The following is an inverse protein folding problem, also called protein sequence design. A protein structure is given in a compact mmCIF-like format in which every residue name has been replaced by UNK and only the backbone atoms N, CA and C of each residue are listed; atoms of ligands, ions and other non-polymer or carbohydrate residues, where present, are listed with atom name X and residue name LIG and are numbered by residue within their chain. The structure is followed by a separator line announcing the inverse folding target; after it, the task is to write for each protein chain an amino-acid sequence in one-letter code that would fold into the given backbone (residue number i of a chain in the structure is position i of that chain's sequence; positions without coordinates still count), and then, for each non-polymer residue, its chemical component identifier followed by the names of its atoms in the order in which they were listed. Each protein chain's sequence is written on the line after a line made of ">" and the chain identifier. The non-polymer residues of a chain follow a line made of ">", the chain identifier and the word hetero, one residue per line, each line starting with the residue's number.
data_IF_975124243783
#
_entry.id   IF_975124243783
#
_cell.length_a   1.000
_cell.length_b   1.000
_cell.length_c   1.000
_cell.angle_alpha   90.00
_cell.angle_beta   90.00
_cell.angle_gamma   90.00
#
_symmetry.space_group_name_H-M   'P 1'
#
loop_
_entity.id
_entity.type
_entity.pdbx_description
1 polymer ?
#
# COMPACT_ATOMS: atom_id res chain seq x y z
N UNK A 1 -38.04 -0.90 92.76
CA UNK A 1 -38.35 0.58 92.45
C UNK A 1 -37.06 1.87 91.74
N UNK A 2 -36.11 1.46 92.38
CA UNK A 2 -34.64 2.49 92.13
C UNK A 2 -33.70 1.36 91.03
N UNK A 3 -33.69 -0.04 90.96
CA UNK A 3 -32.90 -0.67 89.67
C UNK A 3 -33.62 -0.51 88.62
N UNK A 4 -34.92 -0.39 88.49
CA UNK A 4 -35.06 -0.77 87.11
C UNK A 4 -35.43 1.18 86.49
N UNK A 5 -35.15 1.83 87.16
CA UNK A 5 -35.35 3.26 86.82
C UNK A 5 -33.58 3.13 86.17
N UNK A 6 -32.96 2.93 86.91
CA UNK A 6 -30.98 2.97 86.20
C UNK A 6 -30.93 2.07 85.39
N UNK A 7 -32.00 0.76 84.70
CA UNK A 7 -31.69 -0.10 83.49
C UNK A 7 -32.12 0.60 82.43
N UNK A 8 -33.24 0.94 82.71
CA UNK A 8 -33.84 2.03 81.51
C UNK A 8 -33.39 2.84 81.09
N UNK A 9 -32.52 3.58 82.27
CA UNK A 9 -31.59 4.69 81.61
C UNK A 9 -30.61 4.56 80.48
N UNK A 10 -30.26 3.53 81.49
CA UNK A 10 -28.94 2.73 80.46
C UNK A 10 -29.43 2.22 79.00
N UNK A 11 -30.57 1.39 79.13
CA UNK A 11 -31.05 0.70 77.59
C UNK A 11 -31.43 1.93 76.80
N UNK A 12 -31.92 3.49 77.40
CA UNK A 12 -32.14 4.58 76.56
C UNK A 12 -30.90 4.92 75.80
N UNK A 13 -29.68 4.97 76.52
CA UNK A 13 -28.29 5.37 76.23
C UNK A 13 -27.66 4.43 75.08
N UNK A 14 -28.30 3.60 75.45
CA UNK A 14 -27.34 2.14 74.37
C UNK A 14 -28.22 2.52 72.81
N UNK A 15 -29.45 2.98 73.17
CA UNK A 15 -30.21 3.00 72.01
C UNK A 15 -30.08 4.40 71.12
N UNK A 16 -29.41 5.24 71.54
CA UNK A 16 -28.89 6.71 71.53
C UNK A 16 -27.42 6.54 70.91
N UNK A 17 -26.59 5.84 71.23
CA UNK A 17 -25.37 5.15 70.69
C UNK A 17 -25.84 4.76 69.60
N UNK A 18 -26.71 3.34 69.59
CA UNK A 18 -26.38 2.99 68.45
C UNK A 18 -26.99 3.34 66.99
N UNK A 19 -28.06 4.50 67.37
CA UNK A 19 -28.41 5.57 66.52
C UNK A 19 -27.40 6.83 65.87
N UNK A 20 -26.32 6.89 66.71
CA UNK A 20 -25.63 8.12 66.34
C UNK A 20 -24.38 6.91 65.32
N UNK A 21 -23.83 6.12 65.84
CA UNK A 21 -23.66 4.91 64.94
C UNK A 21 -23.88 4.55 64.01
N UNK A 22 -25.04 4.30 63.70
CA UNK A 22 -25.37 4.29 62.41
C UNK A 22 -25.28 5.20 61.43
N UNK A 23 -26.01 6.87 62.07
CA UNK A 23 -26.28 7.68 60.97
C UNK A 23 -24.41 8.01 60.63
N UNK A 24 -23.75 7.86 61.63
CA UNK A 24 -22.25 8.03 60.86
C UNK A 24 -21.80 6.77 59.90
N UNK A 25 -22.03 5.26 60.48
CA UNK A 25 -21.73 4.46 59.09
C UNK A 25 -22.41 4.81 58.01
N UNK A 26 -23.80 5.17 57.98
CA UNK A 26 -24.74 5.85 56.77
C UNK A 26 -23.62 7.24 56.40
N UNK A 27 -23.24 8.04 56.80
CA UNK A 27 -22.53 8.92 56.00
C UNK A 27 -21.17 8.88 55.65
N UNK A 28 -20.70 7.67 56.39
CA UNK A 28 -19.26 7.30 55.72
C UNK A 28 -19.69 6.87 54.48
N UNK A 29 -20.47 5.59 54.45
CA UNK A 29 -20.84 4.72 52.99
C UNK A 29 -21.27 5.99 51.87
N UNK A 30 -22.23 6.88 52.01
CA UNK A 30 -22.25 8.06 51.26
C UNK A 30 -21.17 8.55 50.92
N UNK A 31 -20.35 8.82 51.48
CA UNK A 31 -18.88 9.36 51.30
C UNK A 31 -17.77 8.71 50.57
N UNK A 32 -18.19 7.42 50.55
CA UNK A 32 -17.23 6.26 50.03
C UNK A 32 -18.34 5.97 48.39
N UNK A 33 -19.40 5.85 48.68
CA UNK A 33 -20.04 6.29 47.42
C UNK A 33 -19.89 7.10 46.35
N UNK A 34 -19.83 8.05 46.97
CA UNK A 34 -19.71 9.53 46.28
C UNK A 34 -17.93 9.72 45.70
N UNK A 35 -16.99 9.60 46.40
CA UNK A 35 -16.21 8.92 46.63
C UNK A 35 -15.55 7.96 44.97
N UNK A 36 -16.46 6.84 45.03
CA UNK A 36 -16.37 6.25 43.82
C UNK A 36 -17.24 6.30 42.83
N UNK A 37 -17.93 6.88 42.51
CA UNK A 37 -18.60 7.60 41.46
C UNK A 37 -17.73 9.08 40.96
N UNK A 38 -16.91 9.32 41.71
CA UNK A 38 -16.40 10.54 41.48
C UNK A 38 -14.64 10.19 40.51
N UNK A 39 -14.39 8.88 41.26
CA UNK A 39 -13.34 8.34 40.64
C UNK A 39 -13.34 7.93 39.25
N UNK A 40 -14.78 7.17 39.34
CA UNK A 40 -14.93 6.44 38.13
C UNK A 40 -15.31 7.38 37.18
N UNK A 41 -15.69 8.39 37.46
CA UNK A 41 -16.12 9.43 36.34
C UNK A 41 -14.41 9.95 35.91
N UNK A 42 -13.74 10.31 36.52
CA UNK A 42 -12.63 10.49 36.09
C UNK A 42 -11.25 9.67 35.60
N UNK A 43 -11.69 8.35 35.81
CA UNK A 43 -10.56 7.03 34.47
C UNK A 43 -11.20 7.35 33.25
N UNK A 44 -13.19 7.43 33.36
CA UNK A 44 -13.47 7.56 32.17
C UNK A 44 -12.91 8.52 31.45
N UNK A 45 -13.23 9.78 31.65
CA UNK A 45 -12.56 11.28 31.07
C UNK A 45 -10.88 11.20 30.77
N UNK A 46 -10.15 10.15 31.88
CA UNK A 46 -8.81 10.24 31.40
C UNK A 46 -8.69 8.82 30.09
N UNK A 47 -9.38 7.67 30.16
CA UNK A 47 -9.60 6.83 28.58
C UNK A 47 -10.18 7.90 27.50
N UNK A 48 -11.10 8.93 27.47
CA UNK A 48 -11.43 9.91 26.71
C UNK A 48 -10.37 10.10 26.37
N UNK A 49 -9.79 10.82 27.26
CA UNK A 49 -8.84 12.24 26.25
C UNK A 49 -7.62 11.28 26.01
N UNK A 50 -6.96 10.10 26.47
CA UNK A 50 -6.36 9.09 25.81
C UNK A 50 -6.36 8.70 24.58
N UNK A 51 -7.44 8.03 24.13
CA UNK A 51 -8.07 7.81 23.24
C UNK A 51 -8.14 9.15 21.79
N UNK A 52 -8.47 10.22 22.44
CA UNK A 52 -8.67 11.36 21.72
C UNK A 52 -7.46 11.86 20.99
N UNK A 53 -5.94 11.56 21.67
CA UNK A 53 -4.44 12.02 21.67
C UNK A 53 -4.41 11.21 20.92
N UNK A 54 -4.63 9.79 20.38
CA UNK A 54 -4.43 8.87 19.75
C UNK A 54 -4.78 9.06 18.43
N UNK A 55 -6.37 9.60 18.22
CA UNK A 55 -6.93 9.99 16.81
C UNK A 55 -6.01 10.98 17.10
N UNK A 56 -6.18 12.06 17.01
CA UNK A 56 -5.64 13.16 16.61
C UNK A 56 -3.75 12.62 16.32
N UNK A 57 -3.13 12.07 16.43
CA UNK A 57 -2.25 11.12 15.89
C UNK A 57 -2.01 10.45 14.79
N UNK A 58 -3.21 10.02 15.02
CA UNK A 58 -3.29 8.90 13.83
C UNK A 58 -4.02 9.95 12.55
N UNK A 59 -4.79 10.82 12.48
CA UNK A 59 -5.31 12.31 11.73
C UNK A 59 -3.92 12.81 11.16
N UNK A 60 -3.15 12.92 11.75
CA UNK A 60 -2.04 13.58 11.45
C UNK A 60 -0.97 12.98 10.52
N UNK A 61 -0.82 11.56 10.93
CA UNK A 61 0.06 10.65 9.92
C UNK A 61 -0.96 10.19 8.46
N UNK A 62 -2.19 10.63 8.62
CA UNK A 62 -2.98 10.28 7.79
C UNK A 62 -2.72 11.54 6.71
N UNK A 63 -2.68 12.60 6.71
CA UNK A 63 -2.43 14.26 6.52
C UNK A 63 -1.56 13.71 6.04
N UNK A 64 -0.01 13.57 6.65
CA UNK A 64 0.87 13.65 6.21
C UNK A 64 1.47 12.51 5.10
N UNK A 65 0.60 11.25 5.18
CA UNK A 65 0.55 10.14 3.76
C UNK A 65 0.31 11.18 3.02
N UNK A 66 -1.39 11.49 2.87
CA UNK A 66 -1.53 12.17 1.73
C UNK A 66 -1.09 13.12 0.99
N UNK A 67 -0.39 13.75 1.31
CA UNK A 67 0.65 14.66 0.94
C UNK A 67 1.56 14.17 0.00
N UNK A 68 2.38 12.85 0.83
CA UNK A 68 3.30 12.06 0.05
C UNK A 68 2.83 11.84 -1.47
N UNK A 69 1.28 11.28 -1.21
CA UNK A 69 0.64 10.72 -2.04
C UNK A 69 0.13 11.27 -3.75
N UNK A 70 0.13 12.80 -2.93
CA UNK A 70 0.04 14.13 -4.17
C UNK A 70 0.87 14.33 -4.78
N UNK A 71 1.99 14.07 -3.54
CA UNK A 71 3.38 14.86 -4.50
C UNK A 71 3.68 13.94 -5.51
N UNK A 72 3.49 12.45 -4.97
CA UNK A 72 4.22 10.99 -5.41
C UNK A 72 3.15 11.22 -7.37
N UNK A 73 1.96 11.15 -7.24
CA UNK A 73 0.96 11.27 -8.19
C UNK A 73 0.94 12.44 -9.17
N UNK A 74 1.46 13.59 -8.36
CA UNK A 74 2.15 14.63 -9.24
C UNK A 74 3.31 14.60 -10.26
N UNK A 75 4.35 13.99 -9.79
CA UNK A 75 5.74 13.49 -10.63
C UNK A 75 5.36 12.66 -11.19
N UNK A 76 4.58 11.46 -11.05
CA UNK A 76 4.06 10.31 -11.98
C UNK A 76 3.08 10.76 -12.99
N UNK A 77 2.42 12.22 -13.21
CA UNK A 77 2.15 12.73 -13.91
C UNK A 77 2.93 13.69 -14.89
N UNK A 78 3.82 14.52 -13.83
CA UNK A 78 5.00 14.65 -14.70
C UNK A 78 5.52 14.35 -15.87
N UNK A 79 6.20 12.86 -15.46
CA UNK A 79 6.81 12.18 -15.84
C UNK A 79 6.26 11.24 -16.92
N UNK A 80 4.52 11.00 -17.13
CA UNK A 80 4.42 10.70 -18.36
C UNK A 80 3.79 11.78 -18.97
N UNK A 81 3.84 13.11 -19.13
CA UNK A 81 3.36 14.05 -19.70
C UNK A 81 5.16 13.96 -20.82
N UNK A 82 5.99 14.40 -19.63
CA UNK A 82 7.88 14.51 -20.56
C UNK A 82 7.96 13.34 -21.27
N UNK A 83 7.56 11.68 -21.09
CA UNK A 83 7.32 10.64 -22.11
C UNK A 83 6.69 10.71 -22.95
N UNK A 84 5.41 11.29 -22.86
CA UNK A 84 4.43 11.80 -23.92
C UNK A 84 5.10 12.53 -25.21
N UNK A 85 5.92 13.48 -24.63
CA UNK A 85 6.57 14.60 -25.07
C UNK A 85 7.48 13.97 -26.10
N UNK A 86 8.88 13.06 -25.37
CA UNK A 86 9.77 12.65 -25.87
C UNK A 86 9.15 11.54 -27.43
N UNK A 87 8.18 11.02 -26.75
CA UNK A 87 7.84 9.88 -27.67
C UNK A 87 7.13 11.08 -29.03
N UNK A 88 6.45 12.17 -28.76
CA UNK A 88 5.94 12.83 -29.96
C UNK A 88 7.21 13.61 -31.09
N UNK A 89 7.77 13.98 -30.13
CA UNK A 89 9.52 14.15 -30.50
C UNK A 89 9.91 13.01 -31.50
N UNK A 90 10.06 11.79 -31.00
CA UNK A 90 10.97 10.99 -31.82
C UNK A 90 9.84 10.62 -33.46
N UNK A 91 8.37 10.33 -32.80
CA UNK A 91 7.69 10.63 -34.09
C UNK A 91 7.61 11.18 -34.79
N UNK A 92 8.02 13.15 -34.36
CA UNK A 92 7.84 13.99 -35.38
C UNK A 92 9.77 13.89 -36.28
N UNK A 93 10.23 13.29 -35.65
CA UNK A 93 11.74 12.85 -36.18
C UNK A 93 11.94 11.80 -37.41
N UNK A 94 10.88 11.04 -37.40
CA UNK A 94 10.90 9.92 -38.45
C UNK A 94 11.06 10.42 -39.82
N UNK A 95 10.14 11.49 -40.25
CA UNK A 95 10.75 12.06 -41.60
C UNK A 95 11.90 12.65 -42.02
N UNK A 96 12.40 13.02 -40.71
CA UNK A 96 13.67 13.48 -41.38
C UNK A 96 14.86 12.06 -41.32
N UNK A 97 14.81 11.15 -40.62
CA UNK A 97 15.63 10.44 -40.10
C UNK A 97 15.47 9.53 -42.16
N UNK A 98 15.96 10.12 -43.09
CA UNK A 98 15.70 9.73 -44.33
C UNK A 98 17.16 9.05 -44.56
N UNK A 99 17.11 7.87 -44.13
CA UNK A 99 17.61 6.92 -44.58
C UNK A 99 17.38 6.59 -45.83
N UNK A 100 18.54 6.67 -47.04
CA UNK A 100 19.04 6.70 -48.65
C UNK A 100 18.69 4.93 -48.54
N UNK A 101 17.94 4.14 -47.81
CA UNK A 101 17.69 3.10 -48.32
C UNK A 101 16.20 3.16 -48.31
N UNK A 102 15.84 2.09 -49.47
CA UNK A 102 14.85 1.71 -50.75
C UNK A 102 13.38 1.51 -49.43
N UNK A 103 11.83 1.68 -49.95
CA UNK A 103 10.84 2.43 -49.20
C UNK A 103 10.31 1.36 -47.99
N UNK A 104 10.59 -0.12 -48.48
CA UNK A 104 10.17 -1.07 -47.57
C UNK A 104 11.05 -0.97 -46.20
N UNK A 105 12.12 -0.46 -45.98
CA UNK A 105 13.18 -0.07 -44.80
C UNK A 105 12.44 1.48 -44.28
N UNK A 106 11.95 2.34 -45.12
CA UNK A 106 11.19 3.33 -44.11
C UNK A 106 9.55 2.90 -43.95
N UNK A 107 9.27 1.77 -44.54
CA UNK A 107 7.94 1.53 -43.65
C UNK A 107 8.05 0.76 -42.33
N UNK A 108 9.44 -0.18 -42.46
CA UNK A 108 9.40 -0.65 -41.24
C UNK A 108 9.91 0.23 -39.97
N UNK A 109 11.23 1.15 -40.42
CA UNK A 109 11.61 2.17 -39.57
C UNK A 109 9.99 2.93 -38.68
N UNK A 110 9.06 3.47 -39.54
CA UNK A 110 7.40 3.80 -39.34
C UNK A 110 6.77 2.60 -38.14
N UNK A 111 6.70 1.34 -38.75
CA UNK A 111 6.55 0.79 -37.89
C UNK A 111 6.91 0.39 -36.42
N UNK A 112 8.47 0.39 -36.22
CA UNK A 112 8.76 0.74 -35.01
C UNK A 112 9.24 1.42 -34.04
N UNK A 113 8.93 2.77 -35.02
CA UNK A 113 8.69 3.76 -33.87
C UNK A 113 7.25 4.20 -33.36
N UNK A 114 6.44 3.71 -34.19
CA UNK A 114 5.40 4.12 -33.86
C UNK A 114 4.36 2.87 -32.58
N UNK A 115 5.04 1.58 -32.75
CA UNK A 115 4.48 0.12 -31.91
C UNK A 115 5.51 -0.39 -31.68
N UNK A 116 6.48 0.05 -31.95
CA UNK A 116 7.85 -0.81 -31.04
C UNK A 116 8.20 -1.95 -32.27
N UNK A 117 9.19 -3.00 -31.69
CA UNK A 117 9.99 -3.74 -32.59
C UNK A 117 8.90 -4.86 -32.99
N UNK A 118 7.92 -5.00 -31.99
CA UNK A 118 7.18 -5.82 -32.22
C UNK A 118 6.06 -5.97 -33.30
N UNK A 119 6.01 -5.25 -34.26
CA UNK A 119 5.10 -4.76 -35.30
C UNK A 119 5.71 -5.26 -36.40
N UNK A 120 7.13 -5.65 -36.37
CA UNK A 120 7.42 -6.17 -37.92
C UNK A 120 7.24 -7.97 -37.83
N UNK A 121 6.89 -7.99 -39.11
CA UNK A 121 6.38 -9.56 -39.03
C UNK A 121 7.51 -10.36 -39.66
N UNK A 122 7.94 -10.87 -38.70
CA UNK A 122 9.28 -11.82 -38.75
C UNK A 122 8.52 -13.29 -39.47
N UNK A 123 9.47 -14.06 -40.41
CA UNK A 123 9.13 -15.35 -40.98
C UNK A 123 8.94 -16.12 -39.57
N UNK A 124 8.13 -17.25 -39.43
CA UNK A 124 8.23 -18.14 -38.30
C UNK A 124 7.46 -17.78 -37.30
N UNK A 125 7.18 -16.77 -37.11
CA UNK A 125 7.24 -15.96 -35.81
C UNK A 125 8.09 -15.75 -34.77
N UNK A 126 9.57 -15.25 -35.41
CA UNK A 126 10.56 -15.15 -35.35
C UNK A 126 10.23 -13.91 -34.36
N UNK A 127 11.29 -13.43 -33.57
CA UNK A 127 11.81 -11.60 -33.37
C UNK A 127 12.44 -11.48 -33.66
N UNK A 128 13.16 -9.79 -33.58
CA UNK A 128 14.59 -9.08 -33.46
C UNK A 128 15.57 -9.46 -32.31
N UNK A 129 14.37 -9.81 -30.95
CA UNK A 129 15.24 -10.04 -30.18
C UNK A 129 15.91 -12.06 -30.50
N UNK A 130 15.11 -12.91 -31.27
CA UNK A 130 15.85 -14.15 -31.73
C UNK A 130 17.02 -13.68 -32.33
N UNK A 131 17.09 -12.75 -33.64
CA UNK A 131 18.20 -12.55 -34.18
C UNK A 131 19.03 -12.19 -33.69
N UNK A 132 18.95 -11.18 -32.86
CA UNK A 132 20.20 -10.25 -32.07
C UNK A 132 20.52 -11.50 -30.77
N UNK A 133 20.18 -12.54 -30.30
CA UNK A 133 20.71 -13.14 -29.43
C UNK A 133 21.25 -14.18 -30.40
N UNK A 134 21.11 -14.90 -31.30
CA UNK A 134 21.81 -15.55 -32.61
C UNK A 134 22.87 -14.64 -33.06
N UNK A 135 22.58 -13.90 -33.54
CA UNK A 135 24.24 -13.23 -35.24
C UNK A 135 25.04 -12.17 -34.34
N UNK A 136 24.04 -11.28 -33.06
CA UNK A 136 24.65 -10.03 -33.04
C UNK A 136 25.34 -9.71 -31.47
N UNK A 137 27.02 -9.69 -31.35
CA UNK A 137 27.64 -9.43 -30.81
C UNK A 137 27.91 -7.82 -29.91
N UNK A 138 27.18 -7.36 -30.60
CA UNK A 138 27.13 -5.86 -29.89
C UNK A 138 26.16 -6.17 -28.52
N UNK A 139 26.60 -6.16 -27.09
CA UNK A 139 26.04 -5.99 -26.30
C UNK A 139 25.07 -5.04 -25.80
N UNK A 140 25.40 -3.76 -26.17
CA UNK A 140 24.44 -2.88 -26.34
C UNK A 140 23.41 -2.63 -26.85
N UNK A 141 23.53 -3.22 -28.22
CA UNK A 141 22.07 -3.29 -29.34
C UNK A 141 21.46 -4.75 -28.96
N UNK A 142 22.03 -5.35 -27.81
CA UNK A 142 20.86 -6.43 -27.72
C UNK A 142 20.03 -5.78 -26.01
N UNK A 143 20.92 -5.11 -25.52
CA UNK A 143 20.08 -4.29 -24.17
C UNK A 143 19.22 -3.27 -24.78
N UNK A 144 19.57 -3.21 -25.91
CA UNK A 144 18.44 -1.84 -26.48
C UNK A 144 17.15 -2.48 -27.05
N UNK A 145 17.53 -3.85 -27.77
CA UNK A 145 16.21 -4.52 -27.88
C UNK A 145 15.66 -5.26 -27.28
N UNK A 146 16.43 -5.57 -26.40
CA UNK A 146 15.82 -6.74 -25.03
C UNK A 146 14.97 -5.37 -23.91
N UNK A 147 15.32 -4.47 -23.72
CA UNK A 147 14.43 -2.98 -23.35
C UNK A 147 13.14 -3.00 -24.01
N UNK A 148 13.02 -2.79 -25.54
CA UNK A 148 11.97 -2.18 -26.26
C UNK A 148 11.32 -3.26 -26.99
N UNK A 149 11.58 -4.40 -26.31
CA UNK A 149 10.80 -5.92 -26.99
C UNK A 149 9.28 -5.79 -25.87
N UNK A 150 8.12 -6.01 -26.20
CA UNK A 150 7.12 -6.22 -25.32
C UNK A 150 7.27 -7.43 -24.83
N UNK A 151 7.66 -8.79 -25.43
CA UNK A 151 8.19 -10.13 -24.70
C UNK A 151 9.29 -10.37 -25.24
N UNK A 152 9.74 -10.85 -23.68
CA UNK A 152 11.91 -11.12 -24.37
C UNK A 152 11.57 -12.70 -23.79
N UNK A 153 10.24 -13.70 -23.60
CA UNK A 153 10.27 -15.08 -23.30
C UNK A 153 9.12 -15.50 -24.92
N UNK A 154 8.79 -14.04 -25.72
CA UNK A 154 8.50 -14.71 -27.07
C UNK A 154 8.90 -16.35 -27.63
N UNK A 155 8.05 -17.12 -28.15
CA UNK A 155 8.24 -18.21 -28.79
C UNK A 155 8.30 -17.74 -30.13
N UNK A 156 9.11 -18.59 -31.03
CA UNK A 156 9.02 -19.11 -32.03
C UNK A 156 7.72 -19.59 -32.47
N UNK A 157 7.94 -20.32 -34.01
CA UNK A 157 7.06 -21.89 -34.40
C UNK A 157 7.69 -22.81 -34.20
N UNK A 158 8.96 -23.12 -33.96
CA UNK A 158 9.77 -24.31 -33.04
C UNK A 158 9.28 -24.26 -31.79
N UNK A 159 8.68 -22.90 -31.42
CA UNK A 159 8.77 -23.55 -29.80
C UNK A 159 10.12 -22.91 -29.04
N UNK A 160 10.92 -22.07 -29.70
CA UNK A 160 12.13 -22.04 -28.95
C UNK A 160 12.25 -20.26 -28.60
N UNK A 161 13.13 -19.88 -27.75
CA UNK A 161 13.09 -18.35 -27.22
C UNK A 161 14.47 -18.13 -27.35
N UNK A 162 14.21 -16.38 -27.67
CA UNK A 162 15.53 -15.62 -27.81
C UNK A 162 16.89 -16.15 -26.70
N UNK A 163 16.61 -16.53 -25.96
CA UNK A 163 17.85 -17.10 -24.63
C UNK A 163 18.14 -18.44 -25.27
N UNK A 164 17.39 -19.34 -25.89
CA UNK A 164 17.69 -20.57 -26.08
C UNK A 164 18.25 -20.44 -27.42
N UNK A 165 18.30 -19.94 -28.41
CA UNK A 165 19.19 -19.15 -29.41
C UNK A 165 20.20 -19.19 -29.41
N UNK A 166 20.54 -17.99 -27.91
CA UNK A 166 22.07 -17.02 -27.27
C UNK A 166 22.55 -18.87 -26.91
N UNK A 167 22.32 -19.78 -26.00
CA UNK A 167 22.45 -20.94 -26.13
C UNK A 167 23.24 -21.78 -27.02
N UNK A 168 22.71 -21.64 -28.43
CA UNK A 168 22.94 -22.51 -29.23
C UNK A 168 24.29 -21.88 -29.69
N UNK A 169 24.11 -20.50 -29.83
CA UNK A 169 25.19 -19.88 -30.43
C UNK A 169 26.51 -19.58 -29.36
N UNK A 170 26.17 -19.95 -28.15
CA UNK A 170 27.14 -20.56 -27.00
C UNK A 170 27.56 -18.98 -26.75
N UNK A 171 26.48 -17.96 -26.07
CA UNK A 171 27.01 -17.07 -26.31
C UNK A 171 26.69 -16.05 -24.80
N UNK A 172 27.61 -16.25 -23.82
CA UNK A 172 27.20 -16.58 -22.21
C UNK A 172 27.18 -15.01 -21.87
N UNK A 173 27.39 -13.73 -22.52
CA UNK A 173 27.13 -12.28 -21.86
C UNK A 173 25.45 -12.03 -22.46
N UNK A 174 25.45 -12.47 -23.23
CA UNK A 174 23.59 -12.24 -24.07
C UNK A 174 22.97 -12.94 -23.36
N UNK A 175 23.00 -14.13 -23.03
CA UNK A 175 22.28 -15.22 -22.09
C UNK A 175 22.62 -14.33 -20.37
N UNK A 176 23.29 -13.91 -19.85
CA UNK A 176 23.48 -13.04 -19.04
C UNK A 176 22.46 -11.92 -18.76
N UNK A 177 22.71 -10.95 -20.18
CA UNK A 177 22.03 -9.96 -20.18
C UNK A 177 20.23 -10.37 -20.58
N UNK A 178 19.91 -11.17 -21.45
CA UNK A 178 18.62 -11.77 -21.31
C UNK A 178 17.77 -12.15 -19.81
N UNK A 179 18.69 -12.73 -19.18
CA UNK A 179 18.31 -13.28 -17.70
C UNK A 179 18.09 -12.37 -17.06
N UNK A 180 18.37 -10.68 -17.23
CA UNK A 180 18.60 -9.78 -16.35
C UNK A 180 17.68 -8.94 -17.00
N UNK A 181 17.38 -8.73 -17.86
CA UNK A 181 16.20 -8.60 -18.14
C UNK A 181 14.81 -8.84 -18.04
N UNK A 182 15.03 -10.43 -17.94
CA UNK A 182 13.74 -10.99 -17.85
C UNK A 182 13.46 -10.94 -16.49
N UNK A 183 14.20 -10.90 -15.10
CA UNK A 183 14.25 -10.49 -14.29
C UNK A 183 13.97 -9.19 -13.68
N UNK A 184 14.33 -8.35 -14.54
CA UNK A 184 13.82 -6.94 -14.20
C UNK A 184 11.90 -6.20 -14.54
N UNK A 185 11.43 -7.07 -15.69
CA UNK A 185 10.44 -7.28 -16.31
C UNK A 185 9.54 -7.69 -15.47
N UNK A 186 9.77 -9.19 -14.70
CA UNK A 186 9.41 -10.05 -13.62
C UNK A 186 8.90 -9.03 -12.26
N UNK A 187 10.08 -8.10 -12.21
CA UNK A 187 9.64 -7.22 -10.75
C UNK A 187 9.42 -5.95 -11.02
N UNK A 188 9.47 -5.33 -12.08
CA UNK A 188 8.13 -4.00 -12.86
C UNK A 188 6.45 -4.82 -12.58
N UNK A 189 6.36 -6.61 -13.02
CA UNK A 189 5.04 -6.72 -12.63
C UNK A 189 4.60 -7.01 -11.41
N UNK A 190 5.50 -7.01 -10.42
CA UNK A 190 4.66 -7.37 -9.02
C UNK A 190 4.35 -6.56 -8.34
N UNK A 191 5.33 -5.44 -8.76
CA UNK A 191 5.02 -3.62 -8.03
C UNK A 191 3.58 -3.33 -8.17
N UNK A 192 3.27 -3.79 -8.94
CA UNK A 192 2.07 -3.22 -9.47
C UNK A 192 0.20 -4.17 -9.28
N UNK A 193 0.84 -5.18 -9.02
CA UNK A 193 -0.38 -5.81 -8.03
C UNK A 193 -0.43 -6.44 -6.70
N UNK A 194 0.95 -6.31 -6.26
CA UNK A 194 0.68 -6.59 -5.01
C UNK A 194 1.05 -5.65 -4.13
N UNK A 195 0.98 -4.25 -4.62
CA UNK A 195 0.66 -3.16 -3.60
C UNK A 195 -0.81 -3.00 -3.48
N UNK A 196 -1.33 -3.33 -4.16
CA UNK A 196 -3.24 -2.87 -4.37
C UNK A 196 -3.87 -3.58 -3.43
N UNK A 197 -3.86 -4.57 -3.58
CA UNK A 197 -4.60 -5.78 -2.71
C UNK A 197 -3.89 -6.08 -1.05
N UNK A 198 -2.29 -5.28 -0.93
CA UNK A 198 -1.94 -5.34 0.60
C UNK A 198 -2.70 -3.95 1.20
N UNK A 199 -2.74 -3.07 0.91
CA UNK A 199 -3.21 -2.00 1.37
C UNK A 199 -5.01 -1.82 1.71
N UNK A 200 -5.89 -2.47 0.28
CA UNK A 200 -6.94 -2.48 0.90
C UNK A 200 -7.45 -3.35 1.63
N UNK A 201 -6.83 -4.61 2.26
CA UNK A 201 -7.13 -5.35 2.73
C UNK A 201 -6.69 -4.73 4.21
N UNK A 202 -5.70 -4.13 4.38
CA UNK A 202 -5.23 -3.59 5.80
C UNK A 202 -6.29 -2.62 6.30
N UNK A 203 -6.94 -1.07 4.97
CA UNK A 203 -7.78 -0.31 5.40
C UNK A 203 -9.00 -0.90 5.17
N UNK A 204 -9.21 -1.64 4.73
CA UNK A 204 -10.88 -2.38 4.87
C UNK A 204 -10.37 -3.14 6.74
N UNK A 205 -10.13 -3.94 7.14
CA UNK A 205 -9.95 -4.43 8.14
C UNK A 205 -10.18 -3.17 9.03
N UNK A 206 -9.21 -1.81 9.16
CA UNK A 206 -9.04 -1.14 10.06
C UNK A 206 -10.81 -0.58 9.91
N UNK A 207 -11.42 -0.31 9.21
CA UNK A 207 -12.27 0.55 8.75
C UNK A 207 -13.64 -0.19 9.03
N UNK A 208 -13.54 -1.38 9.28
CA UNK A 208 -15.03 -2.55 9.87
C UNK A 208 -14.52 -2.37 11.42
N UNK A 209 -13.04 -2.77 11.84
CA UNK A 209 -13.22 -2.47 13.13
C UNK A 209 -13.63 -1.13 13.49
N UNK A 210 -13.42 0.06 13.18
CA UNK A 210 -13.89 1.78 13.29
C UNK A 210 -15.16 1.35 13.59
N UNK A 211 -15.72 0.91 12.24
CA UNK A 211 -17.51 0.66 12.48
C UNK A 211 -17.47 0.03 13.33
N UNK A 212 -17.93 -1.01 13.63
CA UNK A 212 -18.09 -2.34 14.85
C UNK A 212 -18.12 -1.42 16.41
N UNK A 213 -16.66 -0.77 16.62
CA UNK A 213 -16.10 0.36 17.79
C UNK A 213 -17.40 1.28 18.13
N UNK A 214 -18.31 1.55 16.95
CA UNK A 214 -18.41 3.58 16.72
C UNK A 214 -20.04 2.56 17.31
N UNK A 215 -20.83 1.68 16.32
CA UNK A 215 -21.58 0.91 16.95
C UNK A 215 -21.66 0.52 18.18
N UNK A 216 -21.01 -0.44 19.02
CA UNK A 216 -20.93 -0.69 20.54
C UNK A 216 -21.27 0.58 21.18
N UNK A 217 -20.17 1.64 20.90
CA UNK A 217 -20.52 2.94 21.21
C UNK A 217 -21.63 3.99 21.41
N UNK A 218 -22.65 3.69 20.25
CA UNK A 218 -23.75 4.07 20.04
C UNK A 218 -25.14 3.29 20.76
N UNK A 219 -24.67 1.85 21.02
CA UNK A 219 -25.54 0.94 21.55
C UNK A 219 -25.25 1.35 23.48
N UNK A 220 -24.25 2.01 23.92
CA UNK A 220 -24.29 2.34 25.60
C UNK A 220 -24.52 3.90 25.76
N UNK A 221 -25.11 4.59 25.03
CA UNK A 221 -25.80 6.10 25.31
C UNK A 221 -27.29 5.34 26.22
N UNK A 222 -27.35 5.87 27.28
CA UNK A 222 -28.95 5.52 28.08
C UNK A 222 -29.93 6.31 27.60
#
# INVERSE_FOLDING_TARGET
>A
NAVEREVVGLAGRDSEIANILGRRKDSQYMIEHLLTVSLGSCVDLGAAHTQLAERIKAAEKYAQFEKRYEHIHEVHDKMKAEMRKQHQIMCRMVPFMRIEIDPVVEQSLDGIIRFGWDSLHWKRGYSMLHYVAESVDDLSVVELVGLLSTDVDKRDEDGMRPIDYARQSKRPGVINLIEKLRRQKKAGLTDGFDSAHKEEAEVAVDLETLRDRLTQMADLSP
#
